data_IF_490008811370
#
_entry.id   IF_490008811370
#
_cell.length_a   1.000
_cell.length_b   1.000
_cell.length_c   1.000
_cell.angle_alpha   90.00
_cell.angle_beta   90.00
_cell.angle_gamma   90.00
#
_symmetry.space_group_name_H-M   'P 1'
#
loop_
_entity.id
_entity.type
_entity.pdbx_description
1 polymer ?
#
# COMPACT_ATOMS: atom_id res chain seq x y z
N UNK A 1 -5.39 -5.13 39.19
CA UNK A 1 -6.22 -4.00 39.45
C UNK A 1 -6.78 -3.94 38.31
N UNK A 2 -5.96 -2.54 38.16
CA UNK A 2 -6.64 -1.43 37.03
C UNK A 2 -5.92 -1.72 35.85
N UNK A 3 -5.22 -3.02 34.97
CA UNK A 3 -5.41 -3.31 34.04
C UNK A 3 -6.12 -4.60 33.68
N UNK A 4 -6.86 -4.82 35.02
CA UNK A 4 -7.81 -6.54 34.99
C UNK A 4 -9.21 -5.63 34.89
N UNK A 5 -9.46 -4.65 35.54
CA UNK A 5 -10.41 -3.83 34.95
C UNK A 5 -10.55 -3.20 33.82
N UNK A 6 -9.51 -3.26 33.03
CA UNK A 6 -9.29 -2.65 31.40
C UNK A 6 -9.85 -4.28 30.54
N UNK A 7 -9.28 -5.07 31.01
CA UNK A 7 -9.44 -6.50 30.31
C UNK A 7 -10.84 -6.88 30.02
N UNK A 8 -11.74 -6.29 31.17
CA UNK A 8 -13.12 -6.98 31.53
C UNK A 8 -13.89 -6.21 30.79
N UNK A 9 -13.13 -5.04 30.27
CA UNK A 9 -14.22 -3.84 29.14
C UNK A 9 -13.31 -4.40 28.31
N UNK A 10 -12.52 -4.82 27.36
CA UNK A 10 -12.50 -4.75 26.11
C UNK A 10 -12.11 -6.51 25.36
N UNK A 11 -12.25 -6.89 23.76
CA UNK A 11 -11.89 -8.14 24.09
C UNK A 11 -10.06 -8.08 23.81
N UNK A 12 -9.64 -7.15 23.67
CA UNK A 12 -7.93 -7.14 23.71
C UNK A 12 -7.69 -5.34 24.15
N UNK A 13 -7.18 -5.76 25.55
CA UNK A 13 -6.95 -4.45 26.26
C UNK A 13 -5.90 -3.99 26.00
N UNK A 14 -5.09 -4.48 25.15
CA UNK A 14 -3.35 -3.42 24.88
C UNK A 14 -3.65 -3.38 23.06
N UNK A 15 -4.32 -3.93 22.50
CA UNK A 15 -4.21 -3.07 20.80
C UNK A 15 -4.24 -1.60 20.44
N UNK A 16 -5.37 -1.40 21.52
CA UNK A 16 -5.31 0.08 21.41
C UNK A 16 -4.28 0.66 21.52
N UNK A 17 -3.85 0.41 22.99
CA UNK A 17 -2.64 1.55 23.57
C UNK A 17 -1.12 0.91 22.98
N UNK A 18 -0.66 -0.54 21.82
CA UNK A 18 0.11 -0.80 21.18
C UNK A 18 0.30 0.01 19.73
N UNK A 19 -0.97 0.55 19.49
CA UNK A 19 -1.28 0.79 18.14
C UNK A 19 -0.76 2.27 18.38
N UNK A 20 -1.47 2.86 19.72
CA UNK A 20 -1.03 4.11 19.66
C UNK A 20 0.39 4.57 19.78
N UNK A 21 0.98 4.05 21.07
CA UNK A 21 2.26 4.45 21.60
C UNK A 21 3.26 3.81 20.51
N UNK A 22 2.92 2.51 19.95
CA UNK A 22 4.35 1.32 18.79
C UNK A 22 4.24 2.40 17.36
N UNK A 23 2.86 3.05 17.12
CA UNK A 23 3.38 3.28 15.82
C UNK A 23 2.86 4.79 15.82
N UNK A 24 1.26 4.87 16.00
CA UNK A 24 0.58 6.54 16.04
C UNK A 24 1.07 7.67 16.44
N UNK A 25 2.04 7.54 17.53
CA UNK A 25 2.14 8.71 18.12
C UNK A 25 3.74 9.23 17.70
N UNK A 26 4.57 8.10 16.95
CA UNK A 26 5.78 8.51 16.89
C UNK A 26 5.73 9.32 15.91
N UNK A 27 6.70 10.50 15.89
CA UNK A 27 6.78 11.58 14.87
C UNK A 27 7.64 11.63 14.04
N UNK A 28 8.95 10.58 13.91
CA UNK A 28 9.50 10.91 13.17
C UNK A 28 9.25 9.89 11.61
N UNK A 29 10.10 10.61 10.59
CA UNK A 29 9.55 9.43 9.18
C UNK A 29 9.37 7.95 9.46
N UNK A 30 7.84 7.26 8.81
CA UNK A 30 7.53 6.36 9.12
C UNK A 30 8.55 5.73 8.04
N UNK A 31 9.09 5.78 6.67
CA UNK A 31 10.29 5.59 5.97
C UNK A 31 11.32 5.99 6.19
N UNK A 32 12.35 5.09 6.57
CA UNK A 32 12.82 3.51 6.71
C UNK A 32 12.20 3.55 8.01
N UNK A 33 11.77 3.98 8.91
CA UNK A 33 12.02 3.82 10.49
C UNK A 33 11.21 2.49 11.40
N UNK A 34 9.39 2.50 9.92
CA UNK A 34 8.48 2.02 10.80
C UNK A 34 8.04 0.77 9.50
N UNK A 35 8.01 1.59 8.38
CA UNK A 35 7.71 0.20 7.02
C UNK A 35 8.59 -0.86 6.77
N UNK A 36 7.52 -1.79 6.78
CA UNK A 36 8.81 -3.15 6.57
C UNK A 36 8.83 -3.02 4.72
N UNK A 37 10.01 -3.48 4.71
CA UNK A 37 9.93 -3.92 3.05
C UNK A 37 10.38 -4.99 2.83
N UNK A 38 10.27 -5.73 1.70
CA UNK A 38 11.22 -6.80 1.10
C UNK A 38 10.99 -7.30 -0.15
N UNK A 39 11.72 -7.74 -0.93
CA UNK A 39 11.92 -8.74 -1.98
C UNK A 39 10.82 -9.48 -2.18
N UNK A 40 9.75 -9.64 -3.03
CA UNK A 40 8.99 -10.82 -3.77
C UNK A 40 10.21 -11.80 -3.98
N UNK A 41 10.60 -13.03 -3.14
CA UNK A 41 11.71 -14.02 -3.78
C UNK A 41 11.65 -14.78 -4.78
N UNK A 42 10.36 -14.50 -5.99
CA UNK A 42 10.19 -14.65 -7.63
C UNK A 42 11.37 -14.54 -7.74
N UNK A 43 12.76 -14.56 -7.73
CA UNK A 43 13.44 -13.79 -8.61
C UNK A 43 14.51 -15.05 -8.86
N UNK A 44 14.30 -15.73 -7.71
CA UNK A 44 15.65 -16.66 -7.93
C UNK A 44 15.41 -18.03 -8.77
N UNK A 45 14.18 -17.84 -9.27
CA UNK A 45 13.55 -19.23 -9.55
C UNK A 45 12.58 -18.90 -11.03
N UNK A 46 11.31 -18.33 -10.85
CA UNK A 46 10.70 -18.22 -11.78
C UNK A 46 10.56 -16.43 -12.40
N UNK A 47 10.99 -15.32 -12.04
CA UNK A 47 11.09 -14.68 -12.67
C UNK A 47 12.46 -13.61 -12.20
N UNK A 48 13.94 -14.11 -12.42
CA UNK A 48 14.95 -13.35 -12.50
C UNK A 48 14.79 -11.90 -13.28
N UNK A 49 16.19 -11.08 -13.14
CA UNK A 49 15.97 -10.18 -13.51
C UNK A 49 15.68 -9.98 -14.96
N UNK A 50 15.02 -9.11 -16.02
CA UNK A 50 14.73 -9.13 -16.92
C UNK A 50 14.00 -8.10 -17.88
N UNK A 51 14.76 -7.11 -18.62
CA UNK A 51 14.19 -5.97 -19.21
C UNK A 51 12.89 -6.45 -20.17
N UNK A 52 12.07 -5.38 -19.76
CA UNK A 52 10.62 -5.54 -20.69
C UNK A 52 9.61 -6.48 -20.15
N UNK A 53 9.60 -6.49 -18.66
CA UNK A 53 8.89 -7.79 -18.25
C UNK A 53 8.13 -7.07 -17.12
N UNK A 54 8.91 -6.09 -16.74
CA UNK A 54 7.72 -5.17 -15.73
C UNK A 54 6.37 -5.13 -15.72
N UNK A 55 5.48 -4.88 -16.79
CA UNK A 55 4.14 -4.79 -17.12
C UNK A 55 3.59 -6.05 -16.89
N UNK A 56 4.35 -7.05 -17.57
CA UNK A 56 3.74 -8.36 -17.56
C UNK A 56 3.71 -8.95 -16.35
N UNK A 57 4.69 -8.99 -15.56
CA UNK A 57 4.81 -9.51 -13.87
C UNK A 57 3.88 -8.34 -13.48
N UNK A 58 4.04 -7.10 -13.24
CA UNK A 58 2.86 -6.06 -12.64
C UNK A 58 1.51 -6.96 -13.15
N UNK A 59 1.28 -7.47 -13.98
CA UNK A 59 -0.08 -7.47 -14.38
C UNK A 59 -1.14 -8.97 -13.70
N UNK A 60 0.46 -9.80 -13.56
CA UNK A 60 -0.22 -10.84 -13.45
C UNK A 60 0.22 -10.95 -11.27
N UNK A 61 0.74 -10.32 -11.27
CA UNK A 61 0.78 -10.32 -9.58
C UNK A 61 -0.22 -9.74 -8.98
N UNK A 62 -0.67 -8.14 -9.66
CA UNK A 62 -1.76 -7.67 -9.23
C UNK A 62 -2.98 -8.60 -9.44
N UNK A 63 -3.60 -9.58 -10.64
CA UNK A 63 -4.36 -10.31 -10.57
C UNK A 63 -4.38 -11.29 -8.97
N UNK A 64 -3.58 -12.02 -8.85
CA UNK A 64 -3.59 -12.86 -7.19
C UNK A 64 -3.74 -12.16 -6.49
N UNK A 65 -3.18 -11.01 -6.37
CA UNK A 65 -3.46 -10.08 -5.31
C UNK A 65 -4.84 -9.57 -5.12
N UNK A 66 -5.82 -8.96 -6.20
CA UNK A 66 -7.12 -8.65 -6.11
C UNK A 66 -8.19 -10.46 -5.80
N UNK A 67 -7.26 -11.54 -6.38
CA UNK A 67 -7.62 -12.86 -5.83
C UNK A 67 -8.47 -12.88 -4.20
N UNK A 68 -6.42 -12.69 -3.77
CA UNK A 68 -6.63 -12.74 -2.35
C UNK A 68 -7.16 -12.05 -2.11
N UNK A 69 -7.60 -10.47 -2.20
CA UNK A 69 -8.48 -9.30 -1.53
C UNK A 69 -10.12 -10.09 -2.07
N UNK A 70 -9.89 -10.76 -2.97
CA UNK A 70 -11.25 -11.21 -3.10
C UNK A 70 -12.23 -12.36 -2.15
N UNK A 71 -10.89 -12.89 -1.95
CA UNK A 71 -11.35 -14.16 -0.33
C UNK A 71 -11.93 -13.37 0.65
N UNK A 72 -10.37 -12.26 1.05
CA UNK A 72 -10.71 -11.58 2.76
C UNK A 72 -12.37 -10.53 2.35
N UNK A 73 -12.18 -10.45 1.28
CA UNK A 73 -13.89 -9.62 1.13
C UNK A 73 -15.41 -10.63 1.40
N UNK A 74 -15.27 -11.87 1.04
CA UNK A 74 -16.23 -12.45 1.12
C UNK A 74 -15.89 -13.50 1.93
N UNK A 75 -15.27 -13.52 2.71
CA UNK A 75 -14.98 -14.39 4.35
C UNK A 75 -14.19 -15.91 3.62
N UNK A 76 -14.40 -15.63 2.57
CA UNK A 76 -13.76 -17.18 2.01
C UNK A 76 -11.88 -17.31 2.03
N UNK A 77 -11.52 -16.45 2.93
CA UNK A 77 -10.02 -16.95 2.86
C UNK A 77 -9.81 -18.12 4.10
N UNK A 78 -8.74 -19.33 3.88
CA UNK A 78 -8.64 -19.78 4.94
C UNK A 78 -8.15 -19.52 6.07
N UNK A 79 -8.79 -20.35 6.92
CA UNK A 79 -8.22 -19.99 8.65
C UNK A 79 -7.63 -20.52 8.89
N UNK A 80 -6.38 -19.74 9.35
CA UNK A 80 -4.90 -19.99 9.92
C UNK A 80 -5.30 -20.96 11.32
N UNK A 81 -4.56 -21.66 11.76
CA UNK A 81 -4.50 -22.21 12.97
C UNK A 81 -3.09 -23.11 12.94
N UNK A 82 -3.04 -22.98 14.82
CA UNK A 82 -1.67 -24.05 14.94
C UNK A 82 -2.12 -24.97 15.99
N UNK A 83 -1.93 -26.67 15.59
CA UNK A 83 -2.57 -27.52 16.37
C UNK A 83 -3.53 -27.60 16.64
N UNK A 84 -4.59 -27.59 15.71
CA UNK A 84 -5.72 -27.73 15.45
C UNK A 84 -6.44 -26.30 16.17
N UNK A 85 -5.82 -25.59 16.63
CA UNK A 85 -6.18 -23.87 17.25
C UNK A 85 -6.65 -23.21 16.44
N UNK A 86 -7.34 -22.55 15.93
CA UNK A 86 -7.74 -21.33 15.08
C UNK A 86 -6.99 -19.71 15.56
N UNK A 87 -6.33 -18.79 14.75
CA UNK A 87 -5.60 -17.89 14.97
C UNK A 87 -6.27 -16.75 14.39
N UNK A 88 -6.09 -15.88 15.29
CA UNK A 88 -6.96 -14.17 14.61
C UNK A 88 -6.60 -14.01 13.29
N UNK A 89 -7.35 -13.67 12.17
CA UNK A 89 -7.57 -13.18 10.94
C UNK A 89 -7.37 -12.00 11.05
N UNK A 90 -7.51 -11.39 11.95
CA UNK A 90 -7.61 -9.62 11.78
C UNK A 90 -6.51 -8.69 11.39
N UNK A 91 -4.74 -9.43 11.42
CA UNK A 91 -4.43 -8.65 10.24
C UNK A 91 -4.09 -8.85 8.78
N UNK A 92 -4.96 -10.00 8.26
CA UNK A 92 -5.41 -9.69 7.19
C UNK A 92 -6.25 -9.30 6.09
N UNK A 93 -7.26 -8.75 7.16
CA UNK A 93 -7.96 -7.47 6.78
C UNK A 93 -7.03 -6.26 7.07
N UNK A 94 -6.26 -5.83 7.76
CA UNK A 94 -5.18 -4.91 7.89
C UNK A 94 -4.35 -4.97 6.90
N UNK A 95 -4.29 -5.93 5.44
CA UNK A 95 -3.57 -6.36 4.51
C UNK A 95 -3.38 -4.93 4.00
N UNK A 96 -4.57 -4.69 3.23
CA UNK A 96 -4.72 -3.80 2.40
C UNK A 96 -6.12 -2.83 2.19
N UNK A 97 -6.38 -1.88 1.35
CA UNK A 97 -7.43 -1.25 1.56
C UNK A 97 -7.54 -0.01 2.56
N UNK A 98 -6.57 0.37 3.34
CA UNK A 98 -6.28 1.19 4.19
C UNK A 98 -5.33 2.32 3.78
N UNK A 99 -4.99 3.29 4.60
CA UNK A 99 -3.93 4.49 4.80
C UNK A 99 -3.42 5.14 5.86
N UNK A 100 -2.76 5.31 6.64
CA UNK A 100 -2.34 6.06 7.53
C UNK A 100 -2.50 7.45 7.61
N UNK A 101 -3.38 8.47 8.29
CA UNK A 101 -3.58 9.68 7.75
C UNK A 101 -2.54 10.34 9.02
N UNK A 102 -1.61 11.25 8.46
CA UNK A 102 -1.07 12.23 9.23
C UNK A 102 -1.45 13.48 10.20
N UNK A 103 -1.56 13.51 11.35
CA UNK A 103 -2.32 14.42 12.40
C UNK A 103 -1.12 14.72 12.98
N UNK A 104 -1.29 16.34 13.72
CA UNK A 104 -0.52 16.84 14.96
C UNK A 104 -0.56 15.68 16.09
N UNK A 105 0.58 15.09 16.83
CA UNK A 105 0.67 14.71 18.08
C UNK A 105 -0.05 13.02 17.81
N UNK A 106 -0.64 12.62 17.10
CA UNK A 106 -1.08 11.47 16.57
C UNK A 106 -1.53 11.43 15.60
N UNK A 107 -1.33 10.45 14.63
CA UNK A 107 -1.63 9.77 13.41
C UNK A 107 -3.16 8.88 13.39
N UNK A 108 -3.64 8.30 12.55
CA UNK A 108 -5.16 7.82 12.56
C UNK A 108 -4.76 6.87 11.18
N UNK A 109 -5.33 5.61 11.34
CA UNK A 109 -5.46 4.58 9.98
C UNK A 109 -7.23 5.17 9.99
N UNK A 110 -7.30 5.01 8.02
CA UNK A 110 -8.41 4.73 7.63
C UNK A 110 -8.71 3.62 6.47
N UNK A 111 -9.98 3.22 6.58
CA UNK A 111 -10.48 2.07 6.10
C UNK A 111 -10.17 1.13 6.25
N UNK A 112 -9.75 -0.13 5.34
CA UNK A 112 -9.51 -1.42 5.91
C UNK A 112 -10.56 -2.26 5.20
N UNK A 113 -10.34 -3.73 4.85
CA UNK A 113 -11.02 -4.39 4.21
C UNK A 113 -12.71 -4.52 5.08
N UNK A 114 -13.50 -4.02 4.78
CA UNK A 114 -14.76 -4.48 5.73
C UNK A 114 -15.31 -5.04 4.71
N UNK A 115 -15.45 -6.85 4.91
CA UNK A 115 -16.15 -8.13 4.52
C UNK A 115 -17.85 -7.63 4.14
N UNK A 116 -17.99 -8.19 2.70
CA UNK A 116 -19.17 -8.25 1.85
C UNK A 116 -20.17 -8.19 3.34
N UNK A 117 -21.45 -7.40 2.69
CA UNK A 117 -21.92 -6.01 1.54
C UNK A 117 -20.77 -4.92 2.32
N UNK A 118 -19.88 -4.72 2.91
CA UNK A 118 -19.24 -3.42 3.40
C UNK A 118 -18.71 -2.54 2.31
N UNK A 119 -18.73 -1.56 2.19
CA UNK A 119 -18.06 -0.58 1.29
C UNK A 119 -16.81 -0.65 0.77
N UNK A 120 -16.28 -0.96 -0.57
CA UNK A 120 -15.15 -0.97 -0.95
C UNK A 120 -14.97 -0.05 -2.02
N UNK A 121 -13.19 0.24 -2.50
CA UNK A 121 -12.85 0.90 -3.95
C UNK A 121 -12.86 -0.27 -4.72
N UNK A 122 -12.67 0.41 -5.86
CA UNK A 122 -13.05 -0.52 -6.94
C UNK A 122 -11.36 -0.60 -7.44
N UNK A 123 -10.63 0.28 -7.16
CA UNK A 123 -9.52 0.80 -8.18
C UNK A 123 -8.53 0.71 -7.26
N UNK A 124 -7.18 0.62 -7.77
CA UNK A 124 -5.23 0.89 -6.99
C UNK A 124 -5.33 2.27 -7.49
N UNK A 125 -4.45 2.64 -7.02
CA UNK A 125 -3.35 3.77 -7.40
C UNK A 125 -1.96 3.50 -8.16
N UNK A 126 -1.47 3.84 -8.99
CA UNK A 126 -0.20 3.66 -9.64
C UNK A 126 0.63 4.43 -9.76
N UNK A 127 1.75 4.58 -9.46
CA UNK A 127 2.90 5.69 -9.34
C UNK A 127 3.58 5.29 -9.93
N UNK A 128 3.77 6.13 -10.79
CA UNK A 128 4.68 6.72 -11.78
C UNK A 128 5.51 7.63 -12.38
N UNK A 129 6.64 7.83 -12.48
CA UNK A 129 7.39 9.15 -12.62
C UNK A 129 6.89 10.29 -12.02
N UNK A 130 7.25 9.90 -10.79
CA UNK A 130 6.65 11.24 -10.05
C UNK A 130 5.00 11.69 -10.04
N UNK A 131 4.23 11.12 -10.63
CA UNK A 131 2.57 10.93 -11.17
C UNK A 131 1.61 9.81 -10.59
N UNK A 132 0.98 10.18 -9.94
CA UNK A 132 -0.23 9.39 -9.32
C UNK A 132 -1.29 9.27 -10.48
N UNK A 133 -1.81 7.72 -11.08
CA UNK A 133 -2.86 7.66 -11.37
C UNK A 133 -3.88 6.51 -10.87
N UNK A 134 -5.46 6.72 -11.02
CA UNK A 134 -6.48 5.86 -10.77
C UNK A 134 -6.51 4.98 -11.77
N UNK A 135 -6.62 3.44 -11.39
CA UNK A 135 -7.04 2.26 -12.19
C UNK A 135 -7.92 1.12 -11.59
N UNK A 136 -8.88 1.35 -12.14
CA UNK A 136 -10.18 0.45 -11.97
C UNK A 136 -9.93 -1.16 -12.49
N UNK A 137 -9.86 -1.17 -11.03
CA UNK A 137 -9.39 -3.07 -11.63
C UNK A 137 -10.46 -4.52 -10.82
N UNK A 138 -11.59 -3.59 -10.43
CA UNK A 138 -12.84 -4.52 -10.13
C UNK A 138 -13.98 -4.20 -10.85
N UNK A 139 -15.14 -5.00 -11.84
CA UNK A 139 -16.09 -4.61 -12.14
C UNK A 139 -17.16 -4.39 -11.15
N UNK A 140 -18.42 -3.56 -11.41
CA UNK A 140 -19.18 -3.02 -10.71
C UNK A 140 -19.78 -4.25 -9.92
N UNK A 141 -19.83 -5.75 -9.88
CA UNK A 141 -20.07 -6.42 -9.30
C UNK A 141 -18.84 -7.20 -8.59
N UNK A 142 -17.63 -6.43 -8.25
CA UNK A 142 -16.34 -6.48 -7.51
C UNK A 142 -15.40 -7.91 -8.13
N UNK A 143 -15.94 -8.22 -9.08
CA UNK A 143 -14.97 -8.98 -9.44
C UNK A 143 -13.83 -8.75 -10.09
N UNK A 144 -12.86 -8.81 -9.99
CA UNK A 144 -11.12 -8.53 -10.45
C UNK A 144 -11.58 -8.71 -12.03
N UNK A 145 -10.66 -8.00 -12.52
CA UNK A 145 -10.52 -7.77 -14.19
C UNK A 145 -9.21 -8.87 -14.37
N UNK A 146 -9.77 -9.25 -15.89
CA UNK A 146 -8.17 -10.37 -16.18
C UNK A 146 -6.87 -9.37 -16.31
N UNK A 147 -5.85 -10.29 -16.11
CA UNK A 147 -4.45 -10.14 -16.73
C UNK A 147 -4.14 -8.90 -17.58
N UNK A 148 -4.96 -9.86 -19.05
CA UNK A 148 -4.87 -8.74 -20.09
C UNK A 148 -5.48 -7.26 -20.46
N UNK A 149 -6.55 -7.42 -19.27
CA UNK A 149 -6.97 -6.13 -19.21
C UNK A 149 -6.42 -4.96 -17.87
N UNK A 150 -5.26 -5.81 -17.17
CA UNK A 150 -4.57 -5.21 -16.49
C UNK A 150 -3.58 -4.69 -17.07
N UNK A 151 -2.78 -5.58 -18.28
CA UNK A 151 -1.87 -5.24 -18.69
C UNK A 151 -2.15 -4.00 -19.82
N UNK A 152 -3.05 -3.74 -20.34
CA UNK A 152 -3.79 -2.71 -21.35
C UNK A 152 -3.69 -1.38 -20.31
N UNK A 153 -4.43 -1.29 -18.97
CA UNK A 153 -4.53 0.03 -18.63
C UNK A 153 -3.11 0.18 -17.87
N UNK A 154 -2.24 -0.57 -17.67
CA UNK A 154 -0.98 -0.44 -16.74
C UNK A 154 0.42 0.56 -18.16
N UNK A 155 0.27 -0.41 -18.95
CA UNK A 155 0.40 0.12 -20.74
C UNK A 155 0.16 1.87 -20.70
N UNK A 156 -1.07 1.89 -21.42
CA UNK A 156 -1.50 3.03 -21.24
C UNK A 156 -1.55 4.21 -20.11
N UNK A 157 -1.20 3.80 -18.95
CA UNK A 157 -0.72 5.41 -17.87
C UNK A 157 0.93 5.10 -18.06
N UNK A 158 1.65 4.16 -18.50
CA UNK A 158 3.04 3.94 -18.85
C UNK A 158 3.36 5.06 -20.33
N UNK A 159 2.56 4.89 -21.21
CA UNK A 159 2.78 5.44 -22.29
C UNK A 159 2.38 7.00 -22.33
N UNK A 160 1.25 7.01 -21.06
CA UNK A 160 0.93 8.49 -21.05
C UNK A 160 2.09 9.24 -19.88
N UNK A 161 2.40 8.60 -18.93
CA UNK A 161 3.50 9.30 -18.22
C UNK A 161 4.85 9.52 -19.09
N UNK A 162 5.23 8.64 -20.01
CA UNK A 162 6.50 8.58 -21.02
C UNK A 162 6.50 9.92 -21.77
N UNK A 163 4.93 11.10 -22.02
CA UNK A 163 4.75 11.60 -23.04
C UNK A 163 4.69 13.14 -21.87
N UNK A 164 5.19 13.10 -20.78
CA UNK A 164 4.87 14.22 -20.34
C UNK A 164 6.34 14.29 -19.29
N UNK A 165 6.43 15.34 -18.83
CA UNK A 165 7.62 15.68 -17.89
C UNK A 165 7.93 14.72 -16.74
N UNK A 166 8.58 14.61 -15.55
CA UNK A 166 8.38 13.88 -14.63
C UNK A 166 7.50 14.46 -13.65
N UNK A 167 6.03 14.05 -12.78
CA UNK A 167 5.34 14.80 -11.85
C UNK A 167 6.09 15.72 -10.69
N UNK A 168 5.15 16.59 -10.22
CA UNK A 168 5.30 16.86 -9.25
C UNK A 168 6.36 16.20 -7.65
N UNK A 169 5.82 14.64 -7.81
CA UNK A 169 6.50 13.65 -6.48
C UNK A 169 6.18 14.12 -5.24
N UNK A 170 4.24 14.37 -5.44
CA UNK A 170 3.64 14.61 -4.33
C UNK A 170 3.81 13.95 -3.18
N UNK A 171 4.17 12.30 -3.45
CA UNK A 171 4.26 11.05 -2.51
C UNK A 171 5.37 11.19 -1.65
N UNK A 172 6.73 12.23 -1.71
CA UNK A 172 7.74 12.29 -1.33
C UNK A 172 7.11 13.31 -0.04
N UNK A 173 5.95 13.28 0.00
CA UNK A 173 5.73 14.48 1.90
C UNK A 173 5.46 13.29 2.52
N UNK A 174 5.41 11.99 1.85
CA UNK A 174 4.75 10.85 2.71
C UNK A 174 6.36 10.29 3.63
N UNK A 175 6.93 10.89 3.39
CA UNK A 175 8.56 9.99 3.92
C UNK A 175 9.00 11.65 4.83
N UNK A 176 8.35 12.48 4.73
CA UNK A 176 8.68 13.79 6.05
C UNK A 176 8.18 12.96 7.40
N UNK A 177 8.80 14.24 8.41
CA UNK A 177 8.79 14.06 9.79
C UNK A 177 6.75 13.93 9.70
N UNK A 178 6.11 13.60 10.68
CA UNK A 178 4.96 12.99 10.99
C UNK A 178 3.95 14.97 11.01
N UNK A 179 4.78 15.08 11.53
CA UNK A 179 4.29 16.54 11.72
C UNK A 179 4.28 17.45 10.54
N UNK A 180 5.26 17.21 10.16
CA UNK A 180 5.74 18.38 8.78
C UNK A 180 4.99 17.67 7.72
N UNK A 181 4.52 16.27 7.89
CA UNK A 181 3.58 15.67 7.14
C UNK A 181 2.07 16.22 6.79
N UNK A 182 1.72 16.32 8.10
CA UNK A 182 0.43 17.11 9.03
C UNK A 182 0.45 18.18 8.09
N UNK A 183 1.02 19.25 8.41
CA UNK A 183 0.69 20.30 8.09
C UNK A 183 1.27 21.05 6.17
N UNK A 184 1.88 19.89 5.84
CA UNK A 184 2.30 20.48 4.29
C UNK A 184 0.84 19.47 3.64
N UNK A 185 0.28 18.39 4.22
CA UNK A 185 -0.75 18.00 3.83
C UNK A 185 -2.15 19.30 3.46
N UNK A 186 -2.32 19.59 5.09
CA UNK A 186 -3.29 20.39 5.48
C UNK A 186 -3.14 21.97 4.66
N UNK A 187 -1.93 22.11 3.90
CA UNK A 187 -1.31 23.11 3.32
C UNK A 187 -1.96 22.87 1.57
N UNK A 188 -1.32 21.36 1.23
CA UNK A 188 -2.27 21.04 -0.31
C UNK A 188 -3.84 21.11 -0.10
N UNK A 189 -4.49 20.88 0.78
CA UNK A 189 -6.05 20.82 0.61
C UNK A 189 -6.38 22.34 0.96
N UNK A 190 -5.62 23.42 1.72
CA UNK A 190 -6.22 24.10 1.32
C UNK A 190 -5.91 25.33 0.32
N UNK A 191 -4.77 25.01 -0.75
CA UNK A 191 -3.93 25.78 -1.65
C UNK A 191 -5.48 25.29 -3.03
N UNK A 192 -5.68 24.04 -2.41
CA UNK A 192 -6.91 23.62 -3.92
C UNK A 192 -7.87 22.67 -3.23
N UNK A 193 -8.95 22.69 -3.02
CA UNK A 193 -9.81 21.83 -2.57
C UNK A 193 -10.27 20.85 -3.44
N UNK A 194 -10.35 20.56 -4.60
CA UNK A 194 -9.69 19.47 -5.55
C UNK A 194 -8.96 18.32 -4.56
N UNK A 195 -7.85 18.73 -4.54
CA UNK A 195 -6.76 18.41 -4.01
C UNK A 195 -6.84 17.01 -2.62
N UNK A 196 -8.23 17.44 -1.76
CA UNK A 196 -8.30 16.53 -1.22
C UNK A 196 -9.32 15.33 -1.90
N UNK A 197 -10.09 15.27 -3.06
CA UNK A 197 -10.76 14.49 -3.48
C UNK A 197 -9.36 13.54 -4.38
N UNK A 198 -8.54 14.46 -4.31
CA UNK A 198 -7.27 13.54 -4.86
C UNK A 198 -6.32 12.71 -3.77
N UNK A 199 -6.25 13.69 -2.68
CA UNK A 199 -5.52 12.38 -1.45
C UNK A 199 -6.71 11.72 -1.12
N UNK A 200 -7.70 11.71 -1.12
CA UNK A 200 -8.92 10.84 -0.55
C UNK A 200 -9.18 9.48 -1.67
N UNK A 201 -8.86 9.60 -3.00
CA UNK A 201 -8.74 8.50 -4.11
C UNK A 201 -7.66 7.92 -3.14
N UNK A 202 -6.14 8.60 -3.21
CA UNK A 202 -4.98 7.76 -2.87
C UNK A 202 -5.48 6.60 -1.85
N UNK A 203 -6.52 7.12 -0.48
CA UNK A 203 -6.27 7.18 0.90
C UNK A 203 -7.08 5.61 0.57
N UNK A 204 -7.86 5.89 0.24
CA UNK A 204 -8.78 4.71 -0.51
C UNK A 204 -8.72 3.83 -1.16
N UNK A 205 -7.59 3.19 -1.99
CA UNK A 205 -7.41 2.50 -2.73
C UNK A 205 -7.22 0.89 -2.17
N UNK A 206 -7.25 0.10 -3.39
CA UNK A 206 -7.05 -1.17 -2.51
C UNK A 206 -5.80 -1.41 -2.17
N UNK A 207 -4.69 -1.40 -3.21
CA UNK A 207 -3.46 -1.28 -3.02
C UNK A 207 -2.63 0.03 -3.68
N UNK A 208 -1.00 0.23 -3.84
CA UNK A 208 -0.30 1.27 -4.45
C UNK A 208 0.52 0.40 -5.32
N UNK A 209 0.29 0.51 -6.13
CA UNK A 209 1.88 0.13 -7.56
C UNK A 209 2.43 0.94 -7.71
N UNK A 210 3.79 0.89 -8.02
CA UNK A 210 4.75 1.55 -7.94
C UNK A 210 5.35 1.03 -9.02
N UNK A 211 5.91 1.61 -9.95
CA UNK A 211 6.46 1.51 -11.56
C UNK A 211 7.78 2.35 -11.26
N UNK A 212 8.70 1.74 -11.10
CA UNK A 212 10.50 2.45 -11.50
C UNK A 212 10.93 2.61 -12.67
N UNK A 213 11.66 3.10 -12.53
CA UNK A 213 12.88 3.54 -14.18
C UNK A 213 13.91 2.91 -13.72
N UNK A 214 14.24 2.73 -12.86
CA UNK A 214 16.13 1.81 -12.12
C UNK A 214 15.60 0.30 -12.57
N UNK A 215 16.63 -0.13 -12.49
CA UNK A 215 17.02 -1.87 -12.24
C UNK A 215 17.87 -1.90 -11.36
N UNK A 216 17.38 -2.32 -10.09
CA UNK A 216 18.45 -2.74 -9.36
C UNK A 216 19.23 -4.33 -9.41
N UNK A 217 20.76 -4.13 -9.07
CA UNK A 217 21.36 -5.36 -10.06
C UNK A 217 21.86 -6.19 -8.95
N UNK A 218 21.50 -5.90 -7.67
CA UNK A 218 21.90 -7.26 -6.44
C UNK A 218 20.81 -7.03 -5.59
N UNK A 219 20.86 -7.93 -4.66
CA UNK A 219 19.55 -8.35 -3.79
C UNK A 219 19.46 -6.88 -2.54
N UNK A 220 21.19 -6.91 -2.11
CA UNK A 220 21.09 -5.56 -1.41
C UNK A 220 20.48 -4.05 -2.10
N UNK A 221 20.67 -3.83 -3.11
CA UNK A 221 20.12 -2.72 -3.97
C UNK A 221 18.79 -2.42 -4.27
N UNK A 222 18.28 -3.68 -4.37
CA UNK A 222 16.75 -3.84 -4.46
C UNK A 222 16.25 -3.97 -3.22
N UNK A 223 16.98 -4.31 -1.63
CA UNK A 223 16.36 -4.05 -0.35
C UNK A 223 16.42 -2.43 -0.17
N UNK A 224 17.89 -1.62 -0.52
CA UNK A 224 17.93 -0.30 0.01
C UNK A 224 16.71 0.22 -1.21
N UNK A 225 16.30 -0.18 -2.48
CA UNK A 225 15.43 0.68 -2.82
C UNK A 225 13.98 0.49 -2.59
N UNK A 226 13.65 -0.85 -2.16
CA UNK A 226 12.61 -1.01 -1.45
C UNK A 226 12.30 -0.27 -0.24
N UNK A 227 13.30 0.01 0.40
CA UNK A 227 13.09 0.61 1.67
C UNK A 227 13.02 2.09 1.59
N UNK A 228 13.72 2.69 0.98
CA UNK A 228 14.45 4.24 0.62
C UNK A 228 14.83 4.69 -0.49
N UNK A 229 13.78 3.90 -1.73
CA UNK A 229 14.41 4.16 -3.44
C UNK A 229 13.89 5.86 -3.34
N UNK A 230 13.35 5.50 -4.70
CA UNK A 230 12.83 7.39 -5.05
C UNK A 230 11.31 7.75 -4.10
N UNK A 231 11.73 8.54 -3.24
CA UNK A 231 10.39 8.59 -2.49
C UNK A 231 9.18 9.50 -3.61
N UNK A 232 9.34 9.64 -4.57
CA UNK A 232 8.71 10.85 -5.50
C UNK A 232 7.63 9.82 -6.00
N UNK A 233 8.16 8.41 -6.35
CA UNK A 233 7.73 7.89 -6.41
C UNK A 233 6.19 6.55 -5.52
N UNK A 234 6.64 7.27 -4.59
CA UNK A 234 6.28 6.53 -3.02
C UNK A 234 4.74 6.97 -2.62
N UNK A 235 4.35 5.94 -1.34
CA UNK A 235 2.99 6.66 -0.46
C UNK A 235 3.18 5.75 0.21
N UNK A 236 4.22 6.39 1.28
CA UNK A 236 4.64 5.38 2.61
C UNK A 236 3.97 5.08 3.49
N UNK A 237 2.51 6.23 3.32
CA UNK A 237 1.45 5.86 4.39
C UNK A 237 0.64 4.88 3.86
N UNK A 238 0.81 4.58 2.63
CA UNK A 238 -0.34 3.41 2.04
C UNK A 238 0.08 1.80 2.64
N UNK A 239 -0.86 1.42 3.79
CA UNK A 239 -0.92 -0.29 3.72
C UNK A 239 -0.14 -1.05 3.10
N UNK A 240 -0.09 -1.34 1.78
CA UNK A 240 0.40 -2.16 0.63
C UNK A 240 0.68 -1.48 -0.38
N UNK A 241 2.27 -1.20 -0.83
CA UNK A 241 2.80 -0.93 -1.83
C UNK A 241 3.56 -2.27 -2.50
N UNK A 242 2.81 -2.38 -3.95
CA UNK A 242 4.03 -3.34 -4.65
C UNK A 242 4.52 -2.66 -5.89
N UNK A 243 5.73 -2.49 -5.74
CA UNK A 243 7.18 -2.14 -6.39
C UNK A 243 7.43 -2.99 -7.12
N UNK A 244 7.75 -2.43 -8.61
CA UNK A 244 7.96 -3.23 -9.70
C UNK A 244 9.43 -2.81 -10.53
N UNK A 245 10.34 -2.89 -10.64
CA UNK A 245 11.80 -2.22 -11.65
C UNK A 245 11.81 -2.62 -12.53
N UNK A 246 12.57 -1.50 -13.69
CA UNK A 246 12.48 -1.95 -15.26
C UNK A 246 12.68 -3.10 -15.36
N UNK A 247 13.73 -3.87 -14.55
CA UNK A 247 14.17 -5.37 -15.34
C UNK A 247 13.44 -6.41 -14.68
N UNK A 248 12.10 -6.17 -13.99
CA UNK A 248 10.87 -7.14 -13.45
C UNK A 248 11.19 -7.37 -11.77
N UNK A 249 12.35 -7.09 -11.40
CA UNK A 249 12.47 -7.54 -9.98
C UNK A 249 11.05 -6.34 -9.22
N UNK A 250 10.87 -7.30 -8.36
CA UNK A 250 9.54 -6.69 -7.28
C UNK A 250 9.67 -6.61 -5.97
N UNK A 251 9.43 -6.18 -5.01
CA UNK A 251 8.97 -5.97 -3.32
C UNK A 251 7.92 -5.14 -2.96
N UNK A 252 7.77 -5.34 -1.64
CA UNK A 252 6.86 -4.85 -1.06
C UNK A 252 7.70 -4.01 0.24
N UNK A 253 6.43 -2.80 -0.13
CA UNK A 253 6.90 -1.81 1.30
C UNK A 253 5.41 -1.70 2.01
N UNK A 254 5.52 -1.71 3.03
CA UNK A 254 4.02 -2.29 3.83
C UNK A 254 4.31 -1.25 5.36
N UNK A 255 3.05 -0.32 5.41
CA UNK A 255 2.67 0.32 6.82
C UNK A 255 2.20 -0.92 7.86
N UNK A 256 2.34 -0.95 8.92
CA UNK A 256 2.11 -1.82 9.98
C UNK A 256 1.31 -1.42 10.93
N UNK A 257 0.21 -2.25 10.74
CA UNK A 257 -0.95 -1.87 11.29
C UNK A 257 -1.26 -3.16 12.48
N UNK A 258 -1.43 -3.31 13.78
CA UNK A 258 -1.66 -4.79 14.08
C UNK A 258 -3.37 -4.96 14.38
#
# INVERSE_FOLDING_TARGET
KKLEERASQSKNWLEKWWEEVGYLKSRYPIAPFINVSGPVLLYEDIWPALEGTQINRTAIMLYYLLNEWKLLYRQEFPVDGKDGTPLSMSQYYNLMSWCRIPKLNIDHYIGGIEPAPGPTARYITVITRGRVYKCEVLKSDLEPIGIPEIKAQLRSIVDDAAQKPFGPGVGSLTSENRDTWAKERDHLILSNPYHWEILRTIESSLITIVLEDNSPSCLDELQLSLNCGNCKNRWFDKSFQLIIFKNGLMGTNLEVRN
#
